data_IF_196324982400
#
_entry.id   IF_196324982400
#
_cell.length_a   1.000
_cell.length_b   1.000
_cell.length_c   1.000
_cell.angle_alpha   90.00
_cell.angle_beta   90.00
_cell.angle_gamma   90.00
#
_symmetry.space_group_name_H-M   'P 1'
#
loop_
_entity.id
_entity.type
_entity.pdbx_description
1 polymer ?
#
# COMPACT_ATOMS: atom_id res chain seq x y z
N UNK A 1 22.19 -10.47 -9.56
CA UNK A 1 22.14 -11.39 -7.94
C UNK A 1 23.24 -10.57 -7.10
N UNK A 2 24.45 -10.38 -7.03
CA UNK A 2 25.20 -9.83 -6.35
C UNK A 2 24.60 -8.17 -5.65
N UNK A 3 23.77 -7.32 -6.36
CA UNK A 3 24.12 -6.40 -5.63
C UNK A 3 22.29 -6.16 -5.13
N UNK A 4 21.54 -7.39 -5.16
CA UNK A 4 20.49 -7.48 -4.41
C UNK A 4 20.35 -7.89 -2.88
N UNK A 5 21.53 -8.88 -2.99
CA UNK A 5 21.96 -9.35 -1.78
C UNK A 5 22.46 -8.02 -0.72
N UNK A 6 23.19 -6.93 -1.33
CA UNK A 6 23.70 -5.91 -0.88
C UNK A 6 22.74 -4.48 -0.25
N UNK A 7 21.46 -4.86 -0.41
CA UNK A 7 20.59 -4.44 -0.36
C UNK A 7 19.23 -5.32 0.64
N UNK A 8 19.91 -6.01 1.44
CA UNK A 8 19.13 -6.30 2.37
C UNK A 8 18.60 -7.91 1.97
N UNK A 9 19.11 -8.57 0.75
CA UNK A 9 18.60 -9.80 0.66
C UNK A 9 17.57 -10.16 -0.18
N UNK A 10 16.69 -9.23 -0.52
CA UNK A 10 14.96 -9.40 -1.56
C UNK A 10 15.94 -10.78 -2.56
N UNK A 11 15.50 -11.78 -2.47
CA UNK A 11 15.19 -12.52 -3.61
C UNK A 11 14.35 -12.57 -4.43
N UNK A 12 15.09 -13.07 -6.07
CA UNK A 12 14.28 -12.71 -7.53
C UNK A 12 12.67 -13.38 -6.80
N UNK A 13 12.40 -14.13 -5.87
CA UNK A 13 11.08 -14.67 -6.13
C UNK A 13 10.39 -13.65 -5.23
N UNK A 14 11.27 -13.32 -4.00
CA UNK A 14 10.31 -12.34 -3.48
C UNK A 14 10.05 -10.40 -4.23
N UNK A 15 10.70 -10.70 -5.11
CA UNK A 15 11.03 -9.00 -6.27
C UNK A 15 9.72 -9.24 -7.20
N UNK A 16 9.36 -11.11 -7.56
CA UNK A 16 8.32 -11.64 -8.36
C UNK A 16 6.71 -11.76 -7.20
N UNK A 17 7.08 -11.24 -6.52
CA UNK A 17 5.64 -11.64 -5.49
C UNK A 17 4.97 -9.71 -5.23
N UNK A 18 6.39 -9.24 -5.02
CA UNK A 18 5.94 -7.71 -5.14
C UNK A 18 5.74 -7.27 -6.36
N UNK A 19 6.17 -7.32 -7.60
CA UNK A 19 5.42 -7.26 -8.72
C UNK A 19 4.27 -7.91 -9.33
N UNK A 20 3.93 -8.95 -8.74
CA UNK A 20 2.34 -9.05 -9.19
C UNK A 20 1.19 -7.85 -7.98
N UNK A 21 1.89 -8.49 -7.00
CA UNK A 21 1.14 -7.75 -6.11
C UNK A 21 0.58 -6.16 -6.47
N UNK A 22 1.53 -4.76 -7.12
CA UNK A 22 1.39 -3.75 -7.25
C UNK A 22 0.66 -4.04 -8.88
N UNK A 23 1.02 -5.15 -9.96
CA UNK A 23 0.22 -5.33 -11.03
C UNK A 23 -1.11 -5.64 -10.55
N UNK A 24 -1.91 -6.16 -9.53
CA UNK A 24 -3.23 -6.46 -8.99
C UNK A 24 -3.58 -5.10 -8.38
N UNK A 25 -2.91 -4.36 -7.64
CA UNK A 25 -3.44 -3.10 -7.06
C UNK A 25 -3.94 -1.96 -8.65
N UNK A 26 -2.71 -2.18 -9.50
CA UNK A 26 -2.91 -1.23 -10.64
C UNK A 26 -4.32 -1.83 -11.65
N UNK A 27 -4.14 -3.18 -11.52
CA UNK A 27 -5.66 -3.72 -11.99
C UNK A 27 -6.95 -3.34 -11.52
N UNK A 28 -6.73 -3.26 -10.15
CA UNK A 28 -7.63 -2.63 -9.51
C UNK A 28 -8.35 -1.00 -9.66
N UNK A 29 -7.56 -0.04 -10.37
CA UNK A 29 -7.68 0.86 -10.47
C UNK A 29 -6.75 2.00 -9.41
N UNK A 30 -5.47 1.02 -8.93
CA UNK A 30 -4.53 2.00 -7.99
C UNK A 30 -4.31 2.71 -9.03
N UNK A 31 -3.96 3.05 -10.32
CA UNK A 31 -3.37 3.95 -10.64
C UNK A 31 -3.92 5.59 -10.41
N UNK A 32 -5.02 5.25 -10.58
CA UNK A 32 -6.28 6.39 -10.09
C UNK A 32 -6.24 6.71 -8.44
N UNK A 33 -6.24 5.48 -7.88
CA UNK A 33 -6.31 6.03 -6.41
C UNK A 33 -5.19 6.37 -5.49
N UNK A 34 -4.25 5.72 -6.52
CA UNK A 34 -2.47 6.52 -5.74
C UNK A 34 -2.10 7.45 -6.53
N UNK A 35 -3.17 8.54 -6.88
CA UNK A 35 -2.38 9.72 -7.44
C UNK A 35 -1.86 10.97 -6.57
N UNK A 36 -1.79 11.95 -7.37
CA UNK A 36 -1.33 13.64 -6.64
C UNK A 36 -2.43 14.55 -6.49
N UNK A 37 -2.92 15.27 -5.85
CA UNK A 37 -2.73 15.24 -4.26
C UNK A 37 -2.95 13.71 -3.65
N UNK A 38 -1.71 13.73 -2.48
CA UNK A 38 -2.30 12.07 -1.51
C UNK A 38 -3.03 13.26 -0.68
N UNK A 39 -3.61 11.88 -0.37
CA UNK A 39 -5.05 12.44 1.33
C UNK A 39 -4.05 12.70 2.43
N UNK A 40 -4.80 13.79 2.91
CA UNK A 40 -4.16 14.20 3.71
C UNK A 40 -4.87 14.01 5.57
N UNK A 41 -4.14 12.86 6.28
CA UNK A 41 -5.08 12.41 7.05
C UNK A 41 -5.76 13.56 8.41
N UNK A 42 -4.60 14.63 8.45
CA UNK A 42 -5.24 15.96 9.13
C UNK A 42 -6.41 16.72 8.58
N UNK A 43 -6.74 16.21 7.64
CA UNK A 43 -8.04 17.38 7.33
C UNK A 43 -9.57 16.56 7.59
N UNK A 44 -9.35 15.01 8.83
CA UNK A 44 -10.19 14.79 9.41
C UNK A 44 -10.28 15.09 10.66
N UNK A 45 -9.22 15.91 10.86
CA UNK A 45 -9.45 17.01 12.42
C UNK A 45 -9.62 18.16 12.34
N UNK A 46 -10.30 18.83 11.06
CA UNK A 46 -10.77 19.59 11.29
C UNK A 46 -12.28 19.99 11.73
N UNK A 47 -12.29 21.54 12.40
CA UNK A 47 -13.16 21.51 13.50
C UNK A 47 -13.97 22.98 12.40
N UNK A 48 -14.95 23.17 12.76
CA UNK A 48 -15.98 24.18 12.21
C UNK A 48 -15.18 25.67 13.56
N UNK A 49 -15.79 27.01 12.91
CA UNK A 49 -15.30 28.16 13.64
C UNK A 49 -15.85 28.34 15.32
N UNK A 50 -17.23 27.44 15.31
CA UNK A 50 -17.67 27.19 16.61
C UNK A 50 -17.18 26.15 17.68
N UNK A 51 -15.76 25.70 16.81
CA UNK A 51 -15.44 24.38 18.14
C UNK A 51 -15.93 23.02 17.55
N UNK A 52 -16.81 22.84 16.67
CA UNK A 52 -17.22 21.57 16.63
C UNK A 52 -16.75 20.89 15.51
N UNK A 53 -16.52 19.48 15.86
CA UNK A 53 -15.93 18.66 14.66
C UNK A 53 -16.23 18.78 13.15
N UNK A 54 -15.72 18.45 12.05
CA UNK A 54 -16.51 18.83 10.76
C UNK A 54 -16.65 16.90 10.96
N UNK A 55 -18.04 16.65 10.34
CA UNK A 55 -17.99 15.51 9.84
C UNK A 55 -17.76 15.03 8.54
N UNK A 56 -17.07 14.20 8.29
CA UNK A 56 -16.07 13.62 7.03
C UNK A 56 -17.27 12.36 6.04
N UNK A 57 -17.68 12.76 5.22
CA UNK A 57 -18.10 11.04 5.00
C UNK A 57 -17.43 10.63 3.57
N UNK A 58 -16.61 9.17 3.71
CA UNK A 58 -15.60 8.83 3.12
C UNK A 58 -16.34 7.77 2.22
N UNK A 59 -16.92 8.16 0.69
CA UNK A 59 -18.26 7.24 0.18
C UNK A 59 -17.24 6.68 -1.03
N UNK A 60 -16.72 5.68 -0.94
CA UNK A 60 -15.76 4.71 -1.52
C UNK A 60 -16.74 3.59 -2.22
N UNK A 61 -17.23 3.29 -3.40
CA UNK A 61 -18.86 2.45 -3.93
C UNK A 61 -17.68 1.66 -4.47
N UNK A 62 -16.98 2.22 -5.46
CA UNK A 62 -16.45 1.59 -6.13
C UNK A 62 -14.90 0.65 -5.71
N UNK A 63 -14.34 1.61 -4.75
CA UNK A 63 -13.22 0.78 -3.72
C UNK A 63 -13.52 -0.24 -2.67
N UNK A 64 -14.85 0.06 -2.63
CA UNK A 64 -15.57 -1.63 -1.79
C UNK A 64 -15.77 -2.77 -2.39
N UNK A 65 -15.59 -2.48 -3.60
CA UNK A 65 -16.29 -3.97 -4.56
C UNK A 65 -14.35 -4.66 -4.82
N UNK A 66 -13.52 -3.70 -4.44
CA UNK A 66 -12.47 -4.29 -4.65
C UNK A 66 -11.18 -4.51 -3.44
N UNK A 67 -11.05 -5.48 -3.11
CA UNK A 67 -10.86 -5.81 -1.63
C UNK A 67 -9.16 -5.98 -1.25
N UNK A 68 -8.15 -5.73 -2.21
CA UNK A 68 -6.94 -5.45 -2.01
C UNK A 68 -6.47 -4.05 -2.09
N UNK A 69 -7.39 -3.33 -2.66
CA UNK A 69 -7.30 -1.75 -2.66
C UNK A 69 -7.90 -1.17 -1.59
N UNK A 70 -9.26 -1.50 -1.11
CA UNK A 70 -9.67 -0.88 0.19
C UNK A 70 -9.09 -1.19 1.10
N UNK A 71 -8.31 -2.65 1.11
CA UNK A 71 -7.35 -3.08 2.70
C UNK A 71 -6.04 -2.21 2.44
N UNK A 72 -5.35 -1.95 1.10
CA UNK A 72 -4.29 -1.07 1.19
C UNK A 72 -4.89 0.20 1.40
N UNK A 73 -5.69 0.88 1.47
CA UNK A 73 -6.01 2.31 1.80
C UNK A 73 -6.14 2.48 3.41
N UNK A 74 -7.29 1.74 3.35
CA UNK A 74 -7.09 1.22 4.97
C UNK A 74 -6.30 1.47 5.71
N UNK A 75 -5.73 0.60 5.97
CA UNK A 75 -3.86 -0.01 6.18
C UNK A 75 -2.93 1.24 6.12
N UNK A 76 -3.38 1.83 5.15
CA UNK A 76 -2.75 3.24 5.14
C UNK A 76 -3.09 4.63 5.99
N UNK A 77 -4.69 4.78 6.33
CA UNK A 77 -5.12 5.92 6.76
C UNK A 77 -4.82 5.60 7.97
N UNK A 78 -4.81 3.65 8.88
CA UNK A 78 -4.77 3.60 10.12
C UNK A 78 -3.37 3.64 10.64
N UNK A 79 -2.37 3.56 9.56
CA UNK A 79 -0.75 3.65 9.92
C UNK A 79 -0.53 5.26 9.74
N UNK A 80 -1.19 5.86 9.06
CA UNK A 80 -0.69 7.54 9.15
C UNK A 80 -1.62 8.08 10.30
N UNK A 81 -3.01 7.86 10.73
CA UNK A 81 -3.59 8.53 11.89
C UNK A 81 -2.87 7.73 13.42
N UNK A 82 -2.03 6.78 13.15
CA UNK A 82 -1.66 5.99 14.22
C UNK A 82 0.06 6.94 14.60
N UNK A 83 0.81 7.46 13.40
CA UNK A 83 1.93 8.07 13.41
C UNK A 83 1.65 9.76 13.78
N UNK A 84 0.82 10.29 12.94
CA UNK A 84 0.41 11.45 13.38
C UNK A 84 -0.19 12.09 14.35
N UNK A 85 -0.63 11.11 15.08
CA UNK A 85 -1.55 12.03 16.00
C UNK A 85 -0.42 11.91 17.51
N UNK A 86 -0.20 12.39 18.12
CA UNK A 86 0.51 12.47 19.65
C UNK A 86 -0.51 11.40 19.90
N UNK A 87 0.53 11.15 21.15
CA UNK A 87 -0.36 10.58 22.66
C UNK A 87 -1.02 11.82 23.55
N UNK A 88 -2.51 11.87 23.81
CA UNK A 88 -3.21 12.75 24.64
C UNK A 88 -3.54 12.37 25.79
N UNK A 89 -3.43 10.99 25.79
CA UNK A 89 -3.58 9.98 27.61
C UNK A 89 -5.73 9.90 27.20
N UNK A 90 -5.73 10.33 28.42
CA UNK A 90 -7.50 10.02 28.15
C UNK A 90 -8.77 11.52 28.75
N UNK A 91 -8.47 12.26 26.76
CA UNK A 91 -9.29 13.30 26.95
C UNK A 91 -11.14 13.10 27.31
N UNK A 92 -11.27 14.27 27.18
CA UNK A 92 -12.70 14.17 28.02
C UNK A 92 -13.37 14.09 27.01
N UNK A 93 -13.13 14.82 26.19
CA UNK A 93 -13.72 13.95 24.46
C UNK A 93 -12.93 13.88 23.49
N UNK A 94 -13.03 12.84 22.54
CA UNK A 94 -12.20 12.77 21.38
C UNK A 94 -11.77 13.52 20.45
N UNK A 95 -10.54 13.57 19.70
CA UNK A 95 -10.21 14.72 18.89
C UNK A 95 -10.76 14.04 17.69
N UNK A 96 -11.00 12.63 17.36
CA UNK A 96 -11.69 11.88 16.06
C UNK A 96 -12.20 10.88 16.48
N UNK A 97 -13.33 10.50 15.45
CA UNK A 97 -14.39 9.32 15.86
C UNK A 97 -14.50 9.02 14.36
N UNK A 98 -14.33 7.55 14.28
CA UNK A 98 -14.58 6.74 13.55
C UNK A 98 -15.79 5.79 13.67
N UNK A 99 -16.87 5.65 12.00
CA UNK A 99 -17.83 4.79 12.18
C UNK A 99 -17.01 3.66 10.86
N UNK A 100 -17.26 2.91 11.34
CA UNK A 100 -17.21 1.66 9.84
C UNK A 100 -18.57 1.15 9.93
N UNK A 101 -18.81 1.59 8.66
CA UNK A 101 -20.57 1.05 8.18
C UNK A 101 -20.24 -0.26 7.45
N UNK A 102 -20.90 -1.39 7.44
CA UNK A 102 -20.43 -2.40 7.18
C UNK A 102 -19.54 -2.91 7.31
N UNK A 103 -18.90 -3.34 8.80
CA UNK A 103 -17.68 -3.52 9.42
C UNK A 103 -17.75 -4.79 9.17
N UNK A 104 -18.05 -5.84 8.74
CA UNK A 104 -17.84 -6.90 7.89
C UNK A 104 -16.75 -6.76 6.81
N UNK A 105 -17.03 -6.01 5.29
CA UNK A 105 -15.91 -5.92 4.87
C UNK A 105 -14.18 -5.64 5.19
N UNK A 106 -14.53 -5.18 6.21
CA UNK A 106 -13.12 -4.99 6.97
C UNK A 106 -11.95 -6.25 7.33
N UNK A 107 -13.29 -7.45 7.48
CA UNK A 107 -12.56 -8.63 8.07
C UNK A 107 -13.20 -9.89 7.21
N UNK A 108 -13.72 -9.61 6.09
CA UNK A 108 -14.18 -10.91 5.36
C UNK A 108 -13.15 -10.66 4.23
N UNK A 109 -12.47 -12.13 4.08
CA UNK A 109 -11.44 -12.47 3.03
C UNK A 109 -10.41 -11.50 3.55
N UNK A 110 -10.00 -10.42 4.16
CA UNK A 110 -9.27 -9.47 4.50
C UNK A 110 -7.57 -9.88 4.69
N UNK A 111 -6.69 -9.05 4.56
CA UNK A 111 -5.17 -9.93 4.45
C UNK A 111 -4.64 -9.78 6.22
N UNK A 112 -4.62 -10.34 6.58
CA UNK A 112 -3.69 -10.80 7.82
C UNK A 112 -3.77 -9.61 8.75
N UNK A 113 -2.37 -8.60 7.56
CA UNK A 113 -1.75 -7.52 8.01
C UNK A 113 -2.69 -6.07 8.38
N UNK A 114 -4.21 -6.75 7.35
CA UNK A 114 -4.90 -5.33 7.86
C UNK A 114 -6.07 -5.69 8.94
N UNK A 115 -5.98 -7.09 9.67
CA UNK A 115 -7.01 -7.37 10.49
C UNK A 115 -5.68 -7.04 12.05
N UNK A 116 -4.43 -7.47 11.46
CA UNK A 116 -3.30 -7.61 12.88
C UNK A 116 -3.45 -5.59 12.99
N UNK A 117 -3.47 -4.79 12.02
CA UNK A 117 -3.52 -3.32 12.07
C UNK A 117 -5.09 -3.09 12.81
N UNK A 118 -6.18 -3.44 12.27
CA UNK A 118 -7.41 -2.88 12.85
C UNK A 118 -7.32 -3.27 14.04
N UNK A 119 -7.08 -4.48 14.89
CA UNK A 119 -6.33 -4.84 16.15
C UNK A 119 -5.89 -3.83 17.48
N UNK A 120 -4.48 -3.65 16.26
CA UNK A 120 -3.37 -3.03 16.95
C UNK A 120 -4.36 -1.37 17.29
N UNK A 121 -4.69 -0.68 16.45
CA UNK A 121 -5.16 0.52 16.50
C UNK A 121 -6.70 0.55 17.50
N UNK A 122 -7.54 -0.47 17.31
CA UNK A 122 -8.62 -0.47 18.21
C UNK A 122 -8.50 -0.52 19.76
N UNK A 123 -6.66 -1.35 19.82
CA UNK A 123 -6.41 -1.60 21.32
C UNK A 123 -5.90 -0.35 21.86
N UNK A 124 -4.99 0.78 21.09
CA UNK A 124 -3.89 1.36 21.16
C UNK A 124 -4.43 3.04 20.66
N UNK A 125 -5.39 3.30 20.01
CA UNK A 125 -5.50 4.34 19.38
C UNK A 125 -6.23 5.50 20.43
N UNK A 126 -7.02 4.82 21.42
CA UNK A 126 -7.61 5.54 22.41
C UNK A 126 -6.82 6.49 23.26
N UNK A 127 -4.92 6.30 23.58
CA UNK A 127 -4.49 7.14 24.18
C UNK A 127 -3.99 8.31 23.21
N UNK A 128 -4.42 8.15 21.61
CA UNK A 128 -4.98 9.25 21.13
C UNK A 128 -5.49 10.23 20.33
N UNK A 129 -6.43 10.02 21.61
CA UNK A 129 -7.89 10.66 21.44
C UNK A 129 -9.04 9.96 20.64
N UNK A 130 -8.45 8.88 19.61
CA UNK A 130 -9.68 8.66 18.77
C UNK A 130 -10.65 7.52 19.40
N UNK A 131 -12.06 7.83 18.69
CA UNK A 131 -12.91 6.25 19.32
C UNK A 131 -13.01 5.70 18.00
N UNK A 132 -13.95 4.57 17.88
CA UNK A 132 -14.13 3.60 16.81
C UNK A 132 -15.28 2.96 17.07
N UNK A 133 -16.29 3.20 16.10
CA UNK A 133 -17.49 2.34 16.28
C UNK A 133 -17.28 1.40 15.05
N UNK A 134 -17.80 0.19 15.15
CA UNK A 134 -17.68 -0.64 14.09
C UNK A 134 -19.82 -0.84 14.69
N UNK A 135 -20.27 -1.08 13.04
CA UNK A 135 -21.22 -1.18 12.48
C UNK A 135 -22.16 -2.34 11.51
N UNK A 136 -22.34 -3.02 11.96
CA UNK A 136 -22.59 -4.42 11.42
C UNK A 136 -24.02 -5.29 11.54
N UNK A 137 -24.12 -5.73 10.41
CA UNK A 137 -25.52 -6.70 10.67
C UNK A 137 -25.10 -8.29 11.92
N UNK A 138 -24.15 -8.53 11.89
CA UNK A 138 -24.03 -9.65 12.78
C UNK A 138 -22.60 -9.60 13.48
N UNK A 139 -23.00 -9.55 14.81
CA UNK A 139 -21.68 -9.35 15.66
C UNK A 139 -21.07 -10.31 14.94
N UNK A 140 -20.83 -11.43 14.98
CA UNK A 140 -19.80 -12.50 14.46
C UNK A 140 -19.07 -12.25 13.73
N UNK A 141 -19.30 -11.38 13.06
CA UNK A 141 -18.50 -10.94 11.82
C UNK A 141 -17.29 -9.92 12.65
N UNK A 142 -17.33 -9.17 13.41
CA UNK A 142 -16.23 -9.06 13.85
C UNK A 142 -15.15 -10.29 14.71
N UNK A 143 -13.98 -10.21 14.46
CA UNK A 143 -12.73 -10.70 15.67
C UNK A 143 -12.95 -10.67 16.54
N UNK A 144 -12.87 -11.96 17.34
CA UNK A 144 -13.22 -11.95 18.80
C UNK A 144 -12.07 -11.04 19.86
N UNK A 145 -10.75 -10.72 19.17
CA UNK A 145 -9.74 -10.24 20.25
C UNK A 145 -10.05 -8.71 19.25
N UNK A 146 -10.73 -8.39 18.58
CA UNK A 146 -11.33 -6.61 18.49
C UNK A 146 -12.60 -6.48 19.27
N UNK A 147 -13.32 -7.48 19.21
CA UNK A 147 -15.11 -8.04 20.08
C UNK A 147 -14.41 -7.66 21.55
N UNK A 148 -13.63 -7.72 22.00
CA UNK A 148 -13.05 -8.05 23.25
C UNK A 148 -12.38 -6.81 23.74
N UNK A 149 -12.12 -5.88 22.55
CA UNK A 149 -11.63 -4.13 23.05
C UNK A 149 -13.06 -3.46 23.34
N UNK A 150 -13.79 -3.81 22.74
CA UNK A 150 -15.34 -2.60 22.42
C UNK A 150 -15.89 -3.31 23.47
N UNK A 151 -16.38 -2.27 24.51
CA UNK A 151 -16.64 -2.40 26.19
C UNK A 151 -17.79 -1.53 25.73
N UNK A 152 -18.57 -0.54 25.03
CA UNK A 152 -19.48 -0.16 24.81
C UNK A 152 -20.50 -0.43 23.69
N UNK A 153 -21.58 -1.36 23.75
CA UNK A 153 -22.49 -2.49 22.52
C UNK A 153 -23.72 -1.51 22.92
N UNK A 154 -25.04 -1.59 21.56
CA UNK A 154 -25.96 -1.56 21.15
C UNK A 154 -26.21 -2.45 20.35
N UNK A 155 -26.86 -3.48 20.58
CA UNK A 155 -27.66 -4.57 19.80
C UNK A 155 -28.97 -4.33 19.32
N UNK A 156 -29.77 -4.51 18.37
CA UNK A 156 -30.58 -4.27 17.99
C UNK A 156 -31.06 -5.64 17.57
N UNK A 157 -32.31 -6.30 17.23
CA UNK A 157 -32.78 -7.47 17.13
C UNK A 157 -31.92 -8.14 15.68
N UNK A 158 -31.69 -9.54 16.50
CA UNK A 158 -30.63 -10.27 15.91
C UNK A 158 -32.29 -11.51 15.45
N UNK A 159 -32.13 -11.58 14.35
CA UNK A 159 -33.37 -12.41 13.74
C UNK A 159 -32.63 -14.34 13.61
N UNK A 160 -33.33 -15.03 13.73
CA UNK A 160 -32.50 -16.61 14.27
C UNK A 160 -33.31 -16.95 13.06
N UNK A 161 -32.88 -17.13 11.60
CA UNK A 161 -33.24 -18.05 10.97
C UNK A 161 -32.53 -19.56 10.55
N UNK A 162 -31.50 -19.97 11.12
CA UNK A 162 -30.41 -21.24 11.02
C UNK A 162 -29.93 -21.65 12.23
N UNK A 163 -29.38 -22.88 12.30
CA UNK A 163 -28.48 -23.24 13.79
C UNK A 163 -27.46 -22.05 13.78
N UNK A 164 -26.83 -22.30 12.71
CA UNK A 164 -25.54 -20.89 12.68
C UNK A 164 -25.70 -19.61 13.51
N UNK A 165 -26.91 -19.01 13.23
CA UNK A 165 -27.93 -17.73 13.93
C UNK A 165 -27.93 -17.86 15.22
N UNK A 166 -28.34 -18.84 15.46
CA UNK A 166 -28.52 -19.29 16.74
C UNK A 166 -27.87 -19.52 17.94
N UNK A 167 -26.37 -20.09 17.57
CA UNK A 167 -24.96 -19.84 17.78
C UNK A 167 -24.34 -18.73 18.05
N UNK A 168 -25.04 -17.81 17.20
CA UNK A 168 -23.66 -16.73 16.68
C UNK A 168 -24.79 -15.47 18.20
N UNK A 169 -26.47 -15.74 17.97
CA UNK A 169 -26.46 -14.89 19.20
C UNK A 169 -26.25 -15.44 20.64
N UNK A 170 -26.54 -17.05 20.82
CA UNK A 170 -26.40 -17.13 22.15
C UNK A 170 -24.51 -16.40 22.69
N UNK A 171 -23.89 -16.94 21.57
CA UNK A 171 -22.44 -16.49 21.90
C UNK A 171 -22.69 -14.42 22.06
N UNK A 172 -23.26 -14.14 21.25
CA UNK A 172 -23.78 -12.44 21.61
C UNK A 172 -23.87 -12.11 23.37
N UNK A 173 -25.02 -13.01 23.36
CA UNK A 173 -26.09 -13.15 24.50
C UNK A 173 -24.97 -13.05 25.39
N UNK A 174 -23.91 -13.81 25.36
CA UNK A 174 -23.20 -14.25 26.91
C UNK A 174 -22.27 -13.29 27.03
N UNK A 175 -22.13 -12.41 25.88
CA UNK A 175 -20.66 -11.20 26.06
C UNK A 175 -21.16 -10.03 27.32
N UNK A 176 -22.62 -9.84 27.57
CA UNK A 176 -23.33 -9.11 28.20
C UNK A 176 -23.35 -9.65 29.67
N UNK A 177 -23.10 -8.71 30.45
CA UNK A 177 -23.27 -8.78 32.36
C UNK A 177 -24.98 -8.81 32.52
N UNK A 178 -25.37 -10.06 32.43
CA UNK A 178 -26.57 -10.49 32.49
C UNK A 178 -27.53 -9.51 33.75
N UNK A 179 -28.88 -8.98 32.94
CA UNK A 179 -29.56 -8.31 33.99
C UNK A 179 -30.44 -9.77 34.78
N UNK A 180 -31.37 -9.53 36.30
CA UNK A 180 -31.68 -10.44 36.68
C UNK A 180 -33.48 -10.63 36.09
N UNK A 181 -33.62 -9.24 35.80
CA UNK A 181 -34.85 -9.02 35.34
C UNK A 181 -35.48 -9.61 33.91
N UNK A 182 -34.71 -10.31 32.90
CA UNK A 182 -34.87 -11.01 31.74
C UNK A 182 -33.80 -11.57 31.06
N UNK A 183 -34.20 -12.29 30.61
CA UNK A 183 -32.73 -13.14 29.41
C UNK A 183 -33.00 -12.50 28.37
N UNK A 184 -31.36 -11.99 28.55
CA UNK A 184 -30.55 -10.84 27.53
C UNK A 184 -30.86 -11.69 26.09
N UNK A 185 -30.69 -13.32 25.70
CA UNK A 185 -30.86 -13.45 24.36
C UNK A 185 -32.09 -13.63 23.92
N UNK A 186 -33.78 -13.73 24.96
CA UNK A 186 -34.77 -13.73 24.75
C UNK A 186 -35.04 -11.87 24.34
N UNK A 187 -34.02 -10.77 24.96
CA UNK A 187 -34.48 -9.95 24.98
C UNK A 187 -33.95 -9.17 23.49
N UNK A 188 -32.97 -9.65 23.02
CA UNK A 188 -32.30 -9.80 21.53
C UNK A 188 -33.23 -9.76 20.40
N UNK A 189 -33.79 -11.42 20.69
CA UNK A 189 -34.78 -11.34 19.20
C UNK A 189 -35.78 -11.03 19.76
N UNK A 190 -36.35 -10.26 20.96
CA UNK A 190 -37.88 -9.81 20.73
C UNK A 190 -37.73 -8.03 21.06
N UNK A 191 -36.63 -7.55 20.55
CA UNK A 191 -36.68 -5.75 20.85
C UNK A 191 -37.30 -5.78 19.87
N UNK A 192 -37.96 -4.55 19.39
CA UNK A 192 -39.11 -3.96 18.40
C UNK A 192 -37.97 -2.91 17.74
N UNK A 193 -38.69 -2.40 16.89
CA UNK A 193 -38.55 -1.26 16.00
C UNK A 193 -38.05 0.01 16.67
N UNK A 194 -37.03 0.27 16.31
CA UNK A 194 -36.32 1.37 17.72
C UNK A 194 -35.96 0.69 19.14
N UNK A 195 -36.61 0.24 19.16
CA UNK A 195 -35.19 -0.87 20.28
C UNK A 195 -33.75 -1.30 20.24
N UNK A 196 -33.19 -1.83 21.09
CA UNK A 196 -31.98 -1.97 21.19
C UNK A 196 -31.41 -2.61 22.38
N UNK A 197 -30.57 -3.39 22.75
CA UNK A 197 -30.25 -4.41 24.10
C UNK A 197 -29.08 -3.50 24.23
N UNK A 198 -28.95 -2.51 25.16
CA UNK A 198 -27.61 -2.02 25.10
C UNK A 198 -26.62 -2.34 26.45
N UNK A 199 -25.32 -2.08 26.44
CA UNK A 199 -24.17 -2.11 27.52
C UNK A 199 -23.69 -0.91 27.06
N UNK A 200 -23.06 -0.16 27.97
CA UNK A 200 -21.62 0.75 28.63
C UNK A 200 -20.95 0.41 29.17
N UNK A 201 -19.61 1.03 29.12
CA UNK A 201 -19.10 1.38 30.37
C UNK A 201 -19.45 2.12 31.41
N UNK A 202 -19.33 1.87 32.70
CA UNK A 202 -19.21 2.64 33.86
C UNK A 202 -18.04 3.03 33.93
N UNK A 203 -18.29 3.68 35.24
CA UNK A 203 -16.74 4.48 36.30
C UNK A 203 -16.02 2.92 36.14
N UNK A 204 -15.02 3.46 35.92
CA UNK A 204 -13.44 2.37 35.91
C UNK A 204 -13.70 1.34 34.83
N UNK A 205 -14.09 1.49 33.67
CA UNK A 205 -14.42 0.93 32.78
C UNK A 205 -15.16 -0.84 32.81
N UNK A 206 -15.55 -0.72 33.55
CA UNK A 206 -16.75 -1.95 34.39
C UNK A 206 -17.89 -2.03 33.34
N UNK A 207 -18.39 -2.87 32.50
CA UNK A 207 -19.47 -2.96 31.83
C UNK A 207 -20.95 -2.80 32.66
N UNK A 208 -21.64 -2.13 32.12
CA UNK A 208 -23.03 -1.55 32.77
C UNK A 208 -23.64 -3.45 32.82
N UNK A 209 -24.60 -3.21 33.56
CA UNK A 209 -25.53 -4.22 33.55
C UNK A 209 -26.72 -4.11 32.18
N UNK A 210 -26.44 -5.09 31.40
CA UNK A 210 -27.47 -4.97 30.47
C UNK A 210 -29.18 -4.37 30.04
N UNK A 211 -29.48 -3.66 29.58
CA UNK A 211 -30.49 -2.67 29.31
C UNK A 211 -31.48 -2.79 27.84
N UNK A 212 -32.53 -3.13 28.50
CA UNK A 212 -33.55 -2.98 27.09
C UNK A 212 -33.86 -1.52 27.02
N UNK A 213 -33.76 -0.99 25.65
CA UNK A 213 -33.24 0.46 25.52
C UNK A 213 -34.30 1.39 24.60
N UNK A 214 -34.80 2.18 24.42
CA UNK A 214 -35.60 3.01 23.41
C UNK A 214 -34.56 3.68 22.56
N UNK A 215 -34.31 3.49 21.30
CA UNK A 215 -33.51 4.09 20.63
C UNK A 215 -34.05 5.90 19.93
N UNK A 216 -33.14 6.67 19.98
CA UNK A 216 -34.23 7.87 19.87
C UNK A 216 -34.23 7.62 18.14
N UNK A 217 -35.24 8.37 17.66
CA UNK A 217 -35.42 8.31 16.31
C UNK A 217 -34.39 9.54 15.61
N UNK A 218 -33.48 9.28 14.47
CA UNK A 218 -33.28 10.09 14.01
C UNK A 218 -33.36 11.73 13.60
N UNK A 219 -32.69 12.45 13.41
CA UNK A 219 -33.03 13.85 12.70
C UNK A 219 -33.07 14.27 11.53
N UNK A 220 -32.35 13.25 10.88
CA UNK A 220 -31.80 13.18 9.52
C UNK A 220 -33.11 12.96 8.70
N UNK A 221 -33.22 13.24 7.09
CA UNK A 221 -34.42 12.57 6.56
C UNK A 221 -33.74 11.13 6.24
N UNK A 222 -35.26 10.26 6.30
CA UNK A 222 -34.62 8.83 5.67
C UNK A 222 -34.60 8.75 4.31
N UNK A 223 -33.70 7.82 3.63
CA UNK A 223 -33.39 7.26 2.27
C UNK A 223 -31.90 8.34 1.67
N UNK A 224 -31.68 7.69 0.53
CA UNK A 224 -30.73 8.39 0.03
C UNK A 224 -30.28 9.65 0.05
N UNK A 225 -29.18 11.10 -0.13
CA UNK A 225 -29.17 11.69 0.14
C UNK A 225 -29.51 11.97 -1.64
N UNK A 226 -30.12 13.22 -2.07
CA UNK A 226 -30.46 13.63 -3.56
C UNK A 226 -28.89 14.13 -4.29
N UNK A 227 -29.05 13.52 -5.07
CA UNK A 227 -27.88 13.92 -6.29
C UNK A 227 -27.22 15.42 -6.76
N UNK A 228 -28.22 16.49 -6.12
CA UNK A 228 -27.99 17.62 -6.01
C UNK A 228 -27.30 18.01 -4.77
N UNK A 229 -28.43 17.89 -3.80
CA UNK A 229 -27.93 18.19 -2.41
C UNK A 229 -26.12 17.48 -1.87
N UNK A 230 -26.28 16.15 -2.70
CA UNK A 230 -24.62 15.74 -2.62
C UNK A 230 -23.68 16.83 -3.00
N UNK A 231 -23.98 17.04 -4.30
CA UNK A 231 -22.77 18.23 -5.04
C UNK A 231 -22.54 19.53 -4.12
N UNK A 232 -24.11 20.07 -3.89
CA UNK A 232 -23.80 21.40 -3.13
C UNK A 232 -22.98 20.97 -1.74
N UNK A 233 -23.06 19.58 -0.88
CA UNK A 233 -22.69 19.23 -0.10
C UNK A 233 -20.98 19.24 -0.26
N UNK A 234 -20.52 18.62 -1.33
CA UNK A 234 -19.23 18.55 -1.84
C UNK A 234 -18.34 20.01 -1.55
N UNK A 235 -19.25 20.59 -2.37
CA UNK A 235 -18.48 21.85 -3.03
C UNK A 235 -18.84 22.92 -1.49
N UNK A 236 -19.37 22.48 -0.72
CA UNK A 236 -19.21 23.24 0.48
C UNK A 236 -17.78 22.88 1.27
N UNK A 237 -17.88 22.23 1.29
CA UNK A 237 -16.59 21.08 2.18
C UNK A 237 -15.30 21.78 2.38
N UNK A 238 -14.80 22.58 1.23
CA UNK A 238 -13.79 23.49 1.04
C UNK A 238 -12.14 22.24 1.11
N UNK A 239 -12.56 21.13 0.74
CA UNK A 239 -12.12 20.23 0.21
C UNK A 239 -11.27 20.41 -1.43
N UNK A 240 -12.40 21.06 -2.41
CA UNK A 240 -12.04 20.86 -3.86
C UNK A 240 -10.95 21.46 -4.59
N UNK A 241 -10.91 22.32 -4.16
CA UNK A 241 -9.54 23.09 -3.99
C UNK A 241 -8.03 22.53 -4.24
N UNK A 242 -7.80 21.51 -2.90
CA UNK A 242 -7.06 20.34 -2.58
C UNK A 242 -7.10 19.34 -3.40
N UNK A 243 -8.12 18.81 -3.60
CA UNK A 243 -8.50 17.27 -4.17
C UNK A 243 -8.47 17.35 -5.68
N UNK A 244 -9.63 17.99 -6.15
CA UNK A 244 -10.21 17.95 -7.25
C UNK A 244 -9.34 18.27 -8.21
N UNK A 245 -7.95 18.79 -8.34
CA UNK A 245 -7.28 19.44 -9.70
C UNK A 245 -5.98 17.98 -9.36
N UNK A 246 -6.12 17.25 -9.82
CA UNK A 246 -4.74 16.09 -10.16
C UNK A 246 -3.27 16.59 -10.77
N UNK A 247 -2.48 16.69 -9.83
CA UNK A 247 -1.16 16.83 -9.74
C UNK A 247 -0.37 15.92 -10.59
N UNK A 248 -0.11 15.84 -12.12
CA UNK A 248 0.88 15.31 -12.52
C UNK A 248 2.62 15.68 -12.14
N UNK A 249 3.12 14.64 -11.49
CA UNK A 249 4.41 14.78 -10.35
C UNK A 249 5.16 13.84 -11.73
N UNK A 250 6.59 14.36 -12.20
CA UNK A 250 7.39 13.40 -12.69
C UNK A 250 7.36 12.06 -12.00
N UNK A 251 7.30 10.63 -12.53
CA UNK A 251 7.02 10.03 -11.94
C UNK A 251 8.32 8.97 -11.97
N UNK A 252 8.31 7.86 -10.94
CA UNK A 252 9.97 7.06 -10.77
C UNK A 252 10.08 6.76 -12.02
N UNK A 253 9.08 5.89 -12.40
CA UNK A 253 9.24 5.25 -13.79
C UNK A 253 9.33 6.25 -15.26
N UNK A 254 9.21 7.49 -15.15
CA UNK A 254 9.92 8.68 -16.09
C UNK A 254 11.08 8.70 -15.82
N UNK A 255 11.47 9.13 -14.76
CA UNK A 255 12.93 9.15 -14.40
C UNK A 255 13.57 8.38 -14.61
N UNK A 256 13.34 7.02 -14.07
CA UNK A 256 13.93 6.35 -14.33
C UNK A 256 14.01 5.54 -16.18
N UNK A 257 13.18 5.67 -16.54
CA UNK A 257 13.03 5.30 -18.59
C UNK A 257 14.14 6.88 -18.83
N UNK A 258 14.11 7.92 -18.27
CA UNK A 258 14.83 9.11 -18.90
C UNK A 258 16.45 8.73 -18.51
N UNK A 259 16.70 8.31 -17.47
CA UNK A 259 18.16 8.10 -17.06
C UNK A 259 18.56 6.32 -17.87
N UNK A 260 17.49 5.42 -17.96
CA UNK A 260 18.09 4.05 -19.03
C UNK A 260 18.34 4.57 -20.64
N UNK A 261 17.45 5.90 -21.03
CA UNK A 261 17.55 6.45 -22.49
C UNK A 261 18.75 7.34 -22.33
N UNK A 262 19.12 7.54 -21.51
CA UNK A 262 20.66 8.71 -21.54
C UNK A 262 21.94 7.55 -20.96
N UNK A 263 21.88 6.63 -20.07
CA UNK A 263 22.67 5.79 -20.40
C UNK A 263 22.93 5.23 -21.40
N UNK A 264 22.21 4.64 -22.37
CA UNK A 264 22.00 3.93 -23.45
C UNK A 264 22.54 4.86 -24.92
N UNK A 265 22.35 6.27 -24.52
CA UNK A 265 23.11 6.63 -25.71
C UNK A 265 24.15 7.22 -25.16
N UNK A 266 25.32 7.48 -23.75
CA UNK A 266 26.06 7.09 -23.45
C UNK A 266 27.35 6.87 -23.47
N UNK A 267 26.17 5.16 -23.77
CA UNK A 267 27.06 3.94 -24.00
C UNK A 267 27.42 3.45 -25.28
N UNK A 268 26.48 3.88 -26.59
CA UNK A 268 26.03 4.45 -27.92
C UNK A 268 27.50 5.04 -27.92
N UNK A 269 28.00 6.34 -27.50
CA UNK A 269 28.62 7.10 -27.92
C UNK A 269 29.95 6.55 -27.46
N UNK A 270 30.53 5.98 -26.42
CA UNK A 270 31.65 5.17 -26.04
C UNK A 270 31.91 3.88 -26.96
N UNK A 271 30.87 3.60 -27.56
CA UNK A 271 30.88 2.76 -28.19
C UNK A 271 31.53 2.86 -29.63
N UNK A 272 31.12 4.33 -30.33
CA UNK A 272 31.50 4.71 -31.63
C UNK A 272 33.10 5.33 -31.38
N UNK A 273 33.22 5.83 -29.94
CA UNK A 273 34.45 6.58 -29.73
C UNK A 273 35.65 5.37 -29.81
N UNK A 274 35.00 3.98 -29.60
CA UNK A 274 35.94 2.83 -28.92
C UNK A 274 36.55 2.35 -30.69
N UNK A 275 35.50 2.28 -31.58
CA UNK A 275 35.77 1.86 -32.69
C UNK A 275 36.75 3.13 -33.58
N UNK A 276 36.05 4.30 -33.35
CA UNK A 276 37.08 5.00 -34.09
C UNK A 276 38.36 5.35 -33.58
N UNK A 277 39.03 4.49 -32.26
CA UNK A 277 39.80 4.57 -31.91
C UNK A 277 40.63 3.34 -32.80
N UNK A 278 40.18 2.17 -32.67
CA UNK A 278 40.69 1.30 -33.18
C UNK A 278 41.04 1.52 -34.77
N UNK A 279 39.96 2.13 -35.55
CA UNK A 279 40.28 2.50 -36.92
C UNK A 279 41.51 3.18 -36.64
N UNK A 280 42.11 4.11 -36.14
CA UNK A 280 42.90 5.21 -36.05
C UNK A 280 44.52 4.25 -35.46
N UNK A 281 43.99 3.83 -34.59
CA UNK A 281 45.36 2.76 -34.02
C UNK A 281 45.71 1.62 -35.32
N UNK A 282 44.64 1.06 -36.29
CA UNK A 282 44.82 0.15 -37.09
C UNK A 282 45.54 1.00 -38.93
N UNK A 283 45.01 1.86 -38.71
CA UNK A 283 45.50 2.67 -40.24
C UNK A 283 46.99 3.16 -39.84
N UNK A 284 47.34 4.11 -38.54
CA UNK A 284 48.32 4.30 -37.62
C UNK A 284 49.67 3.04 -38.02
N UNK A 285 49.22 1.85 -37.72
CA UNK A 285 49.85 0.29 -37.75
C UNK A 285 50.25 0.21 -38.96
N UNK A 286 49.80 0.56 -39.65
CA UNK A 286 48.99 0.67 -41.80
C UNK A 286 50.13 1.13 -41.88
N UNK A 287 49.97 2.61 -41.66
CA UNK A 287 51.55 3.50 -41.89
C UNK A 287 52.68 2.98 -41.75
N UNK A 288 52.76 2.70 -40.01
CA UNK A 288 54.42 2.41 -39.43
C UNK A 288 54.84 0.90 -40.45
N UNK A 289 54.19 0.31 -41.13
CA UNK A 289 54.70 -0.70 -41.85
C UNK A 289 55.17 -0.66 -43.39
N UNK A 290 54.47 0.76 -43.98
CA UNK A 290 55.36 1.29 -44.87
C UNK A 290 56.27 2.05 -44.64
N UNK A 291 56.73 2.88 -43.27
CA UNK A 291 58.24 3.37 -43.58
C UNK A 291 59.34 2.76 -42.99
N UNK A 292 59.22 1.19 -42.36
CA UNK A 292 60.06 0.31 -41.92
C UNK A 292 60.82 -0.30 -43.72
N UNK A 293 60.53 -0.11 -44.93
CA UNK A 293 60.93 -1.33 -45.72
C UNK A 293 61.79 -0.09 -46.91
N UNK A 294 62.71 0.75 -46.51
CA UNK A 294 63.59 1.50 -47.62
C UNK A 294 64.81 1.45 -46.33
N UNK A 295 65.81 0.18 -46.56
CA UNK A 295 66.93 0.11 -46.18
C UNK A 295 67.56 -1.26 -45.73
N UNK A 296 68.24 -1.90 -46.99
CA UNK A 296 69.21 -3.19 -46.66
C UNK A 296 69.04 -4.05 -46.30
N UNK A 297 69.37 -4.78 -47.82
CA UNK A 297 69.64 -6.13 -48.30
C UNK A 297 70.68 -7.06 -47.15
N UNK A 298 70.21 -7.92 -46.48
CA UNK A 298 71.80 -9.00 -46.59
C UNK A 298 71.15 -10.11 -46.50
N UNK A 299 71.46 -11.36 -46.86
CA UNK A 299 70.72 -12.79 -47.36
C UNK A 299 72.39 -13.43 -46.28
N UNK A 300 72.34 -14.09 -46.00
CA UNK A 300 71.08 -15.83 -45.96
C UNK A 300 71.36 -16.64 -44.99
N UNK A 301 70.43 -17.42 -45.08
CA UNK A 301 70.95 -18.90 -45.04
C UNK A 301 70.36 -19.86 -43.52
N UNK A 302 69.51 -21.03 -44.34
CA UNK A 302 69.16 -21.87 -43.39
C UNK A 302 68.72 -22.12 -42.32
N UNK A 303 68.23 -23.47 -41.98
CA UNK A 303 67.64 -23.83 -40.87
C UNK A 303 66.48 -24.22 -40.09
N UNK A 304 66.04 -25.98 -40.70
CA UNK A 304 65.39 -26.48 -41.02
C UNK A 304 64.54 -26.58 -39.76
N UNK A 305 62.94 -26.73 -39.65
CA UNK A 305 62.25 -27.13 -38.21
C UNK A 305 61.08 -27.53 -38.62
N UNK A 306 60.17 -28.41 -38.96
CA UNK A 306 58.93 -28.61 -39.30
C UNK A 306 58.13 -28.96 -37.89
N UNK A 307 57.24 -28.20 -37.08
CA UNK A 307 56.16 -28.75 -36.39
C UNK A 307 55.16 -27.82 -36.60
N UNK A 308 54.19 -28.48 -36.74
CA UNK A 308 52.54 -28.38 -37.13
C UNK A 308 52.76 -28.66 -35.20
N UNK A 309 51.98 -27.43 -35.14
CA UNK A 309 51.18 -27.49 -33.19
C UNK A 309 49.67 -27.43 -33.53
N UNK A 310 49.30 -29.22 -33.11
CA UNK A 310 47.94 -29.13 -33.54
C UNK A 310 46.98 -27.99 -32.18
N UNK A 311 46.09 -27.79 -33.20
CA UNK A 311 45.34 -26.76 -32.04
C UNK A 311 44.12 -27.24 -31.61
N UNK A 312 43.97 -27.95 -30.05
CA UNK A 312 42.61 -28.49 -29.90
C UNK A 312 41.42 -27.78 -29.46
N UNK A 313 41.29 -26.37 -30.16
CA UNK A 313 40.06 -25.50 -30.09
C UNK A 313 39.08 -25.44 -31.01
N UNK A 314 39.69 -25.98 -32.57
CA UNK A 314 39.04 -25.76 -33.65
C UNK A 314 37.88 -26.52 -33.77
N UNK A 315 37.04 -25.97 -32.71
CA UNK A 315 35.52 -26.94 -33.34
C UNK A 315 34.12 -26.21 -32.14
N UNK A 316 34.34 -25.53 -31.22
CA UNK A 316 33.01 -24.94 -30.89
C UNK A 316 32.71 -23.56 -31.08
N UNK A 317 31.18 -24.12 -31.44
CA UNK A 317 30.48 -22.32 -32.32
C UNK A 317 31.01 -21.05 -31.56
N UNK A 318 31.11 -20.24 -31.89
CA UNK A 318 31.08 -18.78 -31.21
C UNK A 318 30.12 -18.48 -30.60
N UNK A 319 29.78 -18.50 -29.30
CA UNK A 319 28.68 -17.87 -28.29
C UNK A 319 28.60 -16.69 -28.94
N UNK A 320 27.26 -15.97 -29.46
CA UNK A 320 26.64 -14.60 -29.64
C UNK A 320 26.80 -14.09 -28.48
N UNK A 321 27.03 -12.67 -28.92
CA UNK A 321 27.53 -11.52 -27.83
C UNK A 321 25.91 -11.46 -27.42
N UNK A 322 25.74 -10.79 -26.59
CA UNK A 322 24.54 -10.81 -25.39
C UNK A 322 23.76 -9.11 -26.42
N UNK A 323 22.40 -9.65 -26.76
CA UNK A 323 21.81 -8.86 -27.37
C UNK A 323 20.89 -7.83 -27.01
N UNK A 324 21.28 -6.78 -27.86
CA UNK A 324 20.62 -4.97 -27.29
C UNK A 324 19.75 -4.75 -25.57
N UNK A 325 18.92 -6.19 -26.10
CA UNK A 325 18.15 -5.64 -24.79
C UNK A 325 18.51 -6.88 -23.31
N UNK A 326 19.67 -7.61 -23.56
CA UNK A 326 19.94 -8.16 -22.28
C UNK A 326 21.02 -7.54 -21.77
N UNK A 327 21.99 -6.47 -22.62
CA UNK A 327 22.75 -5.37 -22.17
C UNK A 327 21.48 -4.13 -21.50
N UNK A 328 20.44 -4.34 -22.17
CA UNK A 328 19.88 -3.09 -21.58
C UNK A 328 19.47 -3.31 -20.49
N UNK A 329 19.04 -4.61 -20.29
CA UNK A 329 18.65 -5.46 -18.68
C UNK A 329 19.81 -5.29 -17.72
N UNK A 330 20.71 -5.57 -18.15
CA UNK A 330 22.08 -5.31 -17.14
C UNK A 330 22.40 -4.36 -16.27
N UNK A 331 22.29 -2.99 -17.36
CA UNK A 331 22.63 -1.65 -17.17
C UNK A 331 21.46 -1.39 -16.47
N UNK A 332 20.14 -1.71 -16.73
CA UNK A 332 18.98 -1.27 -15.47
C UNK A 332 19.13 -1.42 -14.22
N UNK A 333 19.28 -2.74 -14.10
CA UNK A 333 19.53 -3.56 -13.05
C UNK A 333 20.45 -3.14 -11.79
N UNK A 334 21.96 -3.02 -12.78
CA UNK A 334 23.08 -1.91 -11.86
C UNK A 334 22.95 -0.48 -11.70
N UNK A 335 22.03 -0.14 -12.57
CA UNK A 335 21.81 1.14 -12.13
C UNK A 335 21.05 1.40 -10.81
N UNK A 336 19.88 0.99 -10.76
CA UNK A 336 18.55 0.13 -9.64
C UNK A 336 19.72 0.08 -8.19
N UNK A 337 20.42 -1.05 -8.46
CA UNK A 337 21.39 -1.67 -7.64
C UNK A 337 22.53 -0.74 -7.00
N UNK A 338 22.91 0.41 -7.27
CA UNK A 338 23.94 1.18 -7.13
C UNK A 338 23.99 2.33 -5.70
N UNK A 339 24.61 2.55 -5.39
CA UNK A 339 24.35 4.06 -4.04
C UNK A 339 23.52 4.84 -4.52
N UNK A 340 23.41 5.41 -6.02
CA UNK A 340 22.26 6.21 -5.90
C UNK A 340 20.75 5.77 -5.98
N UNK A 341 20.88 4.16 -6.54
CA UNK A 341 19.46 3.40 -6.87
C UNK A 341 19.10 3.38 -5.06
N UNK A 342 20.11 2.82 -3.85
CA UNK A 342 19.41 3.10 -2.50
C UNK A 342 18.73 4.02 -2.14
N UNK A 343 19.44 5.26 -2.16
CA UNK A 343 18.71 6.37 -2.32
C UNK A 343 17.51 6.74 -2.84
N UNK A 344 17.14 6.26 -3.92
CA UNK A 344 15.88 6.29 -4.71
C UNK A 344 15.20 5.63 -4.28
N UNK A 345 15.11 4.52 -3.84
CA UNK A 345 14.52 3.04 -3.06
C UNK A 345 14.17 3.90 -1.87
N UNK A 346 15.30 4.17 -1.51
CA UNK A 346 14.39 4.72 0.09
C UNK A 346 13.62 5.85 -0.28
N UNK A 347 13.81 6.79 -0.90
CA UNK A 347 13.08 8.16 -1.26
C UNK A 347 11.93 7.80 -1.55
N UNK A 348 11.54 6.38 -2.40
CA UNK A 348 10.11 6.10 -2.73
C UNK A 348 9.27 5.48 -1.90
N UNK A 349 9.88 3.92 -1.11
CA UNK A 349 9.52 4.18 0.28
C UNK A 349 9.03 5.00 1.14
N UNK A 350 10.48 6.15 1.97
CA UNK A 350 10.47 7.32 2.56
C UNK A 350 9.60 8.14 2.10
N UNK A 351 9.11 8.39 0.70
CA UNK A 351 8.04 8.71 0.34
C UNK A 351 6.28 8.77 0.22
N UNK A 352 6.04 7.07 -0.34
CA UNK A 352 5.38 6.41 0.35
C UNK A 352 4.87 6.38 1.82
N UNK A 353 6.07 6.28 2.44
CA UNK A 353 5.75 6.15 4.35
C UNK A 353 5.85 7.94 4.74
N UNK A 354 6.48 9.07 4.07
CA UNK A 354 6.84 10.12 4.92
C UNK A 354 6.28 11.21 3.69
N UNK A 355 5.00 11.24 3.22
CA UNK A 355 4.47 12.72 2.63
C UNK A 355 4.94 13.47 3.71
N UNK A 356 5.74 14.40 4.05
CA UNK A 356 6.17 15.72 4.23
C UNK A 356 5.67 16.81 3.48
#
# INVERSE_FOLDING_TARGET
>A
KQDLKSLGGLSSATVGVLQRKVSELEGEGGDVFFGAPGFDVRDLLRTTPDGKGVVTVMSLPTVATQPALFSTFLMWVLAELFEELPEVGDPDKPKLVFFFDEAHLLFDDAPKALVDKVEQVARLIRSKGVGIYFITQNPADIPDDILGQLGNRVQHALRVFTAKDQKDLERAAETYRPNPAFSTETAIKEVGTGEAVTSFLEAKGVPAVVQRTLIRPPASQLGPIAPDARKAAMAASGLGPKYDTTVDRESAHELLGKRATQAAAEAAEAEGKTDLRKELEAELSTKRRFDVNLGQGYEPSAGRGSGVRYDPDAGQPRRKGPTLTETMTKTVVRELTGTTGRRIVRGILGSLFRAR
#
